data_IF_761459626443
#
_entry.id   IF_761459626443
#
_cell.length_a   1.000
_cell.length_b   1.000
_cell.length_c   1.000
_cell.angle_alpha   90.00
_cell.angle_beta   90.00
_cell.angle_gamma   90.00
#
_symmetry.space_group_name_H-M   'P 1'
#
loop_
_entity.id
_entity.type
_entity.pdbx_description
1 polymer ?
#
# COMPACT_ATOMS: atom_id res chain seq x y z
N UNK A 1 -35.07 7.45 -21.42
CA UNK A 1 -36.56 6.67 -21.83
C UNK A 1 -37.92 8.08 -22.07
N UNK A 2 -37.28 9.05 -21.89
CA UNK A 2 -38.24 10.15 -22.30
C UNK A 2 -38.37 11.15 -23.44
N UNK A 3 -37.42 10.77 -23.97
CA UNK A 3 -37.00 11.25 -25.39
C UNK A 3 -37.54 10.05 -26.35
N UNK A 4 -38.00 9.07 -25.99
CA UNK A 4 -38.18 7.89 -26.53
C UNK A 4 -37.10 7.08 -27.76
N UNK A 5 -35.71 7.43 -27.71
CA UNK A 5 -35.15 6.30 -27.84
C UNK A 5 -34.57 5.48 -27.67
N UNK A 6 -35.49 4.22 -27.59
CA UNK A 6 -35.21 3.17 -26.78
C UNK A 6 -33.86 2.34 -27.54
N UNK A 7 -33.55 2.07 -28.74
CA UNK A 7 -32.75 1.84 -29.50
C UNK A 7 -31.33 2.66 -29.17
N UNK A 8 -31.02 3.29 -28.40
CA UNK A 8 -29.88 4.16 -27.74
C UNK A 8 -30.04 3.51 -26.50
N UNK A 9 -30.75 3.36 -25.77
CA UNK A 9 -31.07 2.48 -24.77
C UNK A 9 -30.35 1.04 -24.23
N UNK A 10 -30.76 1.15 -25.08
CA UNK A 10 -30.00 -1.10 -25.13
C UNK A 10 -28.90 -0.82 -25.40
N UNK A 11 -28.13 -0.38 -26.71
CA UNK A 11 -26.63 -0.26 -26.40
C UNK A 11 -26.24 0.14 -25.67
N UNK A 12 -26.72 1.32 -24.59
CA UNK A 12 -25.68 1.88 -23.41
C UNK A 12 -26.03 0.99 -22.17
N UNK A 13 -26.89 -0.22 -22.27
CA UNK A 13 -27.31 -1.16 -21.41
C UNK A 13 -26.11 -2.54 -21.62
N UNK A 14 -26.15 -2.92 -22.84
CA UNK A 14 -25.35 -3.88 -22.86
C UNK A 14 -23.74 -3.55 -22.55
N UNK A 15 -23.59 -2.58 -23.34
CA UNK A 15 -21.89 -1.91 -23.07
C UNK A 15 -22.03 -1.71 -21.32
N UNK A 16 -22.39 -1.13 -20.61
CA UNK A 16 -22.91 -1.18 -19.24
C UNK A 16 -22.45 -2.95 -18.73
N UNK A 17 -23.51 -4.05 -19.28
CA UNK A 17 -23.20 -5.41 -19.07
C UNK A 17 -21.36 -5.64 -19.00
N UNK A 18 -21.05 -5.41 -20.14
CA UNK A 18 -19.46 -5.76 -20.93
C UNK A 18 -18.59 -5.36 -19.58
N UNK A 19 -18.76 -3.69 -19.20
CA UNK A 19 -18.28 -2.92 -18.53
C UNK A 19 -18.29 -3.75 -16.75
N UNK A 20 -19.71 -4.38 -16.68
CA UNK A 20 -19.61 -4.60 -15.11
C UNK A 20 -19.10 -6.21 -15.36
N UNK A 21 -18.98 -7.11 -16.12
CA UNK A 21 -18.46 -8.18 -16.14
C UNK A 21 -16.96 -8.27 -16.39
N UNK A 22 -16.27 -7.34 -17.52
CA UNK A 22 -15.07 -7.24 -17.74
C UNK A 22 -14.42 -6.40 -16.25
N UNK A 23 -14.74 -5.08 -16.07
CA UNK A 23 -13.79 -4.67 -14.91
C UNK A 23 -14.34 -4.85 -13.25
N UNK A 24 -15.67 -5.17 -13.42
CA UNK A 24 -15.87 -4.88 -11.62
C UNK A 24 -16.05 -6.63 -11.20
N UNK A 25 -16.23 -7.09 -12.01
CA UNK A 25 -16.21 -8.77 -11.49
C UNK A 25 -14.87 -9.38 -11.50
N UNK A 26 -13.66 -8.84 -12.68
CA UNK A 26 -12.19 -9.15 -12.81
C UNK A 26 -12.03 -8.60 -11.34
N UNK A 27 -11.80 -7.15 -11.48
CA UNK A 27 -10.81 -7.04 -10.05
C UNK A 27 -11.85 -7.28 -8.34
N UNK A 28 -13.21 -7.78 -8.36
CA UNK A 28 -13.90 -8.02 -7.30
C UNK A 28 -13.78 -10.25 -7.36
N UNK A 29 -12.71 -10.27 -7.87
CA UNK A 29 -12.69 -11.92 -7.97
C UNK A 29 -12.07 -12.33 -6.73
N UNK A 30 -11.34 -11.77 -6.17
CA UNK A 30 -10.36 -12.42 -4.85
C UNK A 30 -11.28 -11.98 -3.79
N UNK A 31 -12.19 -11.12 -3.79
CA UNK A 31 -13.20 -10.39 -2.77
C UNK A 31 -14.47 -11.51 -2.08
N UNK A 32 -14.89 -12.16 -3.60
CA UNK A 32 -15.70 -13.35 -3.57
C UNK A 32 -14.91 -14.09 -3.28
N UNK A 33 -13.86 -14.51 -3.49
CA UNK A 33 -13.43 -15.72 -2.67
C UNK A 33 -12.88 -15.77 -1.20
N UNK A 34 -12.95 -14.80 -0.29
CA UNK A 34 -13.08 -14.46 0.63
C UNK A 34 -11.27 -14.73 1.22
N UNK A 35 -10.56 -14.12 0.35
CA UNK A 35 -9.10 -14.15 0.36
C UNK A 35 -8.46 -12.98 1.52
N UNK A 36 -9.40 -11.57 1.64
CA UNK A 36 -9.18 -10.84 2.56
C UNK A 36 -10.02 -10.50 3.51
N UNK A 37 -11.40 -10.70 4.05
CA UNK A 37 -11.94 -10.48 5.14
C UNK A 37 -13.41 -11.05 4.98
N UNK A 38 -14.13 -11.51 5.92
CA UNK A 38 -15.35 -11.68 5.50
C UNK A 38 -15.98 -11.02 5.43
N UNK A 39 -16.05 -9.82 6.04
CA UNK A 39 -17.15 -8.72 6.05
C UNK A 39 -17.12 -8.00 4.87
N UNK A 40 -15.73 -7.87 4.46
CA UNK A 40 -15.85 -7.18 2.81
C UNK A 40 -16.00 -8.33 1.82
N UNK A 41 -16.04 -9.78 2.20
CA UNK A 41 -16.60 -10.84 1.33
C UNK A 41 -18.34 -10.09 1.25
N UNK A 42 -19.00 -10.22 1.94
CA UNK A 42 -20.27 -9.94 2.44
C UNK A 42 -20.66 -9.01 1.73
N UNK A 43 -20.17 -7.81 1.90
CA UNK A 43 -20.18 -6.17 1.46
C UNK A 43 -20.28 -6.14 -0.17
N UNK A 44 -19.24 -7.07 -1.03
CA UNK A 44 -18.92 -7.35 -2.50
C UNK A 44 -19.98 -8.12 -3.06
N UNK A 45 -20.67 -8.78 -1.99
CA UNK A 45 -21.65 -9.98 -2.68
C UNK A 45 -23.12 -9.18 -2.51
N UNK A 46 -23.31 -8.08 -1.59
CA UNK A 46 -24.33 -7.39 -1.58
C UNK A 46 -24.32 -6.31 -2.42
N UNK A 47 -23.24 -5.54 -2.39
CA UNK A 47 -23.18 -4.44 -3.73
C UNK A 47 -23.43 -5.45 -5.45
N UNK A 48 -22.85 -6.29 -5.71
CA UNK A 48 -23.02 -7.28 -6.93
C UNK A 48 -24.41 -7.53 -7.07
N UNK A 49 -24.95 -8.10 -5.86
CA UNK A 49 -26.30 -8.10 -5.99
C UNK A 49 -27.37 -7.39 -5.98
N UNK A 50 -27.44 -6.06 -5.48
CA UNK A 50 -27.76 -4.55 -5.91
C UNK A 50 -27.53 -4.33 -6.98
N UNK A 51 -26.58 -3.85 -7.95
CA UNK A 51 -26.36 -3.91 -9.36
C UNK A 51 -27.35 -4.83 -10.22
N UNK A 52 -27.43 -5.95 -10.51
CA UNK A 52 -27.72 -7.46 -10.73
C UNK A 52 -29.09 -7.04 -10.49
N UNK A 53 -29.83 -6.62 -9.70
CA UNK A 53 -31.30 -6.01 -9.33
C UNK A 53 -31.55 -4.84 -9.98
N UNK A 54 -30.78 -4.04 -10.38
CA UNK A 54 -31.03 -2.81 -11.06
C UNK A 54 -31.11 -3.06 -12.75
N UNK A 55 -29.74 -3.86 -12.93
CA UNK A 55 -29.78 -3.76 -14.27
C UNK A 55 -31.05 -4.66 -14.69
N UNK A 56 -31.51 -5.72 -13.95
CA UNK A 56 -33.12 -7.13 -13.74
C UNK A 56 -34.12 -5.35 -14.19
N UNK A 57 -33.97 -4.54 -13.19
CA UNK A 57 -34.92 -3.66 -13.45
C UNK A 57 -35.08 -2.96 -14.51
N UNK A 58 -33.75 -2.68 -14.93
CA UNK A 58 -33.60 -1.63 -16.47
C UNK A 58 -33.80 -2.44 -17.69
N UNK A 59 -33.68 -3.90 -17.41
CA UNK A 59 -34.05 -4.25 -18.85
C UNK A 59 -35.36 -5.48 -19.01
N UNK A 60 -36.21 -5.11 -17.32
CA UNK A 60 -37.72 -5.62 -17.77
C UNK A 60 -38.54 -4.95 -19.01
N UNK A 61 -38.46 -3.38 -19.12
CA UNK A 61 -39.24 -2.93 -20.40
C UNK A 61 -38.31 -3.88 -22.04
N UNK A 62 -37.43 -4.56 -22.17
CA UNK A 62 -37.33 -5.25 -23.14
C UNK A 62 -36.53 -6.57 -23.24
N UNK A 63 -36.69 -7.27 -22.83
CA UNK A 63 -36.45 -8.28 -22.39
C UNK A 63 -37.38 -9.44 -20.38
N UNK A 64 -38.70 -8.99 -20.49
CA UNK A 64 -39.48 -9.32 -19.37
C UNK A 64 -39.37 -10.83 -18.74
N UNK A 65 -39.46 -11.54 -19.79
CA UNK A 65 -39.03 -12.58 -18.84
C UNK A 65 -37.96 -13.37 -18.43
N UNK A 66 -36.64 -12.91 -19.11
CA UNK A 66 -35.59 -12.89 -18.76
C UNK A 66 -35.35 -12.15 -17.25
N UNK A 67 -35.88 -10.80 -17.05
CA UNK A 67 -35.99 -10.21 -15.95
C UNK A 67 -36.58 -10.72 -14.95
N UNK A 68 -37.84 -10.99 -15.24
CA UNK A 68 -39.05 -12.26 -14.33
C UNK A 68 -37.46 -13.20 -13.53
N UNK A 69 -37.44 -13.68 -14.79
CA UNK A 69 -36.54 -15.25 -14.24
C UNK A 69 -35.30 -15.02 -13.16
N UNK A 70 -34.94 -13.99 -14.07
CA UNK A 70 -33.55 -13.52 -12.67
C UNK A 70 -33.88 -13.33 -11.71
N UNK A 71 -35.02 -12.08 -11.90
CA UNK A 71 -35.64 -11.63 -10.08
C UNK A 71 -35.75 -12.47 -9.45
N UNK A 72 -36.36 -13.79 -9.50
CA UNK A 72 -37.13 -15.03 -8.73
C UNK A 72 -36.26 -15.38 -8.37
N UNK A 73 -34.95 -15.84 -9.02
CA UNK A 73 -33.66 -16.36 -8.68
C UNK A 73 -32.82 -15.72 -7.72
N UNK A 74 -32.70 -14.39 -7.81
CA UNK A 74 -32.13 -13.25 -6.57
C UNK A 74 -33.08 -13.38 -5.62
N UNK A 75 -34.38 -13.09 -5.79
CA UNK A 75 -35.56 -13.00 -4.65
C UNK A 75 -35.39 -14.38 -3.30
N UNK A 76 -35.00 -15.26 -4.42
CA UNK A 76 -34.80 -16.59 -3.46
C UNK A 76 -34.06 -16.42 -2.42
N UNK A 77 -32.60 -15.81 -2.49
CA UNK A 77 -31.37 -15.37 -1.76
C UNK A 77 -31.67 -14.28 -1.18
N UNK A 78 -32.12 -13.37 -1.24
CA UNK A 78 -32.63 -12.41 -0.16
C UNK A 78 -34.24 -12.83 0.64
N UNK A 79 -34.81 -13.35 0.33
CA UNK A 79 -36.35 -14.09 1.53
C UNK A 79 -35.85 -14.30 2.40
N UNK A 80 -34.46 -15.02 2.34
CA UNK A 80 -34.39 -15.31 3.63
C UNK A 80 -33.93 -14.41 5.12
N UNK A 81 -34.10 -13.22 4.48
CA UNK A 81 -33.30 -12.08 5.64
C UNK A 81 -34.95 -11.25 5.78
N UNK A 82 -35.35 -10.72 5.09
CA UNK A 82 -36.44 -9.74 5.25
C UNK A 82 -38.01 -9.99 4.63
N UNK A 83 -38.44 -9.71 5.54
CA UNK A 83 -40.60 -9.85 5.67
C UNK A 83 -40.72 -9.58 4.46
N UNK A 84 -41.39 -10.50 3.36
CA UNK A 84 -41.79 -9.97 2.20
C UNK A 84 -43.30 -9.23 1.67
N UNK A 85 -42.96 -7.86 1.21
CA UNK A 85 -43.97 -7.16 0.74
C UNK A 85 -44.36 -7.95 -0.63
N UNK A 86 -45.80 -7.54 -1.10
CA UNK A 86 -46.32 -8.19 -2.18
C UNK A 86 -45.66 -7.55 -3.83
N UNK A 87 -45.67 -6.45 -3.35
CA UNK A 87 -44.29 -5.28 -4.38
C UNK A 87 -43.10 -5.78 -4.68
N UNK A 88 -42.33 -6.99 -3.98
CA UNK A 88 -41.34 -7.73 -4.48
C UNK A 88 -41.80 -9.23 -4.70
N UNK A 89 -42.89 -9.60 -5.09
CA UNK A 89 -43.55 -10.83 -6.10
C UNK A 89 -42.94 -10.76 -7.58
N UNK A 90 -42.67 -9.80 -8.29
CA UNK A 90 -42.57 -10.06 -9.55
C UNK A 90 -41.69 -8.32 -9.82
N UNK A 91 -40.88 -8.71 -10.83
CA UNK A 91 -40.01 -7.70 -11.38
C UNK A 91 -41.00 -6.24 -11.64
N UNK A 92 -42.13 -6.89 -12.48
CA UNK A 92 -43.18 -5.71 -13.24
C UNK A 92 -43.62 -4.80 -12.40
N UNK A 93 -43.49 -5.13 -11.28
CA UNK A 93 -44.72 -4.40 -10.16
C UNK A 93 -43.54 -3.12 -9.18
N UNK A 94 -42.33 -3.27 -10.27
CA UNK A 94 -41.15 -2.50 -9.66
C UNK A 94 -41.18 -1.00 -10.41
N UNK A 95 -40.60 -0.06 -9.73
CA UNK A 95 -40.51 1.03 -9.97
C UNK A 95 -39.26 1.43 -10.58
N UNK A 96 -39.08 1.83 -11.85
CA UNK A 96 -37.86 1.58 -12.47
C UNK A 96 -36.56 2.80 -11.41
N UNK A 97 -35.54 2.09 -11.16
CA UNK A 97 -34.81 3.00 -10.16
C UNK A 97 -34.93 4.45 -10.55
N UNK A 98 -34.50 5.08 -9.76
CA UNK A 98 -33.94 6.55 -9.77
C UNK A 98 -32.41 6.78 -8.95
N UNK A 99 -31.67 7.34 -10.31
CA UNK A 99 -30.14 7.93 -10.23
C UNK A 99 -29.97 8.74 -8.45
N UNK A 100 -29.23 7.79 -7.96
CA UNK A 100 -28.76 8.66 -6.54
C UNK A 100 -27.48 8.94 -6.87
N UNK A 101 -27.41 10.55 -7.37
CA UNK A 101 -25.99 11.26 -7.74
C UNK A 101 -25.11 11.31 -6.35
N UNK A 102 -25.54 11.25 -5.04
CA UNK A 102 -24.77 11.52 -3.79
C UNK A 102 -24.14 10.10 -3.82
N UNK A 103 -24.19 9.24 -4.28
CA UNK A 103 -23.52 7.73 -4.27
C UNK A 103 -21.87 7.90 -5.18
N UNK A 104 -21.86 9.04 -5.87
CA UNK A 104 -21.10 8.77 -7.29
C UNK A 104 -19.61 9.56 -6.52
N UNK A 105 -18.64 8.95 -6.50
CA UNK A 105 -17.25 9.67 -6.12
C UNK A 105 -16.91 9.87 -7.46
N UNK A 106 -16.40 11.00 -7.52
CA UNK A 106 -15.59 11.89 -8.95
C UNK A 106 -14.58 11.25 -8.91
N UNK A 107 -14.10 10.91 -7.86
CA UNK A 107 -12.17 10.63 -7.95
C UNK A 107 -12.34 9.17 -8.21
N UNK A 108 -13.04 8.58 -7.89
CA UNK A 108 -12.89 7.05 -8.06
C UNK A 108 -13.36 6.80 -9.11
N UNK A 109 -14.21 7.27 -9.95
CA UNK A 109 -14.68 7.49 -11.34
C UNK A 109 -13.83 7.75 -12.49
N UNK A 110 -12.87 9.15 -11.97
CA UNK A 110 -12.27 9.39 -13.09
C UNK A 110 -10.68 8.74 -13.01
N UNK A 111 -10.43 7.82 -11.86
CA UNK A 111 -9.70 7.07 -11.71
C UNK A 111 -9.65 5.66 -12.30
N UNK A 112 -10.70 5.17 -12.45
CA UNK A 112 -11.31 4.15 -13.11
C UNK A 112 -10.68 4.37 -14.77
N UNK A 113 -11.80 5.61 -14.60
CA UNK A 113 -11.81 6.09 -16.25
C UNK A 113 -10.36 6.13 -17.09
N UNK A 114 -9.39 6.48 -16.43
CA UNK A 114 -7.91 6.75 -16.59
C UNK A 114 -7.66 5.40 -16.66
N UNK A 115 -7.61 4.44 -15.91
CA UNK A 115 -7.48 3.24 -15.93
C UNK A 115 -7.86 2.40 -17.42
N UNK A 116 -8.99 2.22 -17.25
CA UNK A 116 -9.56 2.13 -18.60
C UNK A 116 -8.91 2.11 -20.05
N UNK A 117 -8.86 3.45 -19.78
CA UNK A 117 -8.04 4.05 -21.33
C UNK A 117 -6.42 4.14 -21.46
N UNK A 118 -5.88 4.07 -20.18
CA UNK A 118 -4.22 3.08 -20.28
C UNK A 118 -4.44 1.94 -20.82
N UNK A 119 -5.33 0.72 -19.92
CA UNK A 119 -5.27 -0.86 -20.60
C UNK A 119 -5.66 -0.64 -22.24
N UNK A 120 -6.60 0.17 -22.95
CA UNK A 120 -7.07 0.23 -24.42
C UNK A 120 -6.15 1.07 -24.75
N UNK A 121 -4.99 1.49 -24.67
CA UNK A 121 -4.01 1.83 -25.34
C UNK A 121 -2.98 1.11 -25.28
N UNK A 122 -2.69 0.32 -23.80
CA UNK A 122 -1.86 -0.91 -23.98
C UNK A 122 -2.19 -2.12 -24.81
N UNK A 123 -3.66 -2.70 -24.91
CA UNK A 123 -4.49 -3.49 -25.54
C UNK A 123 -4.13 -2.97 -27.22
N UNK A 124 -4.27 -1.62 -27.85
CA UNK A 124 -4.29 -1.39 -29.24
C UNK A 124 -2.38 -1.05 -29.53
N UNK A 125 -1.55 -1.33 -28.61
CA UNK A 125 -0.39 -1.04 -29.32
C UNK A 125 0.37 -2.60 -29.22
N UNK A 126 -0.74 -3.34 -28.76
CA UNK A 126 -0.19 -4.79 -28.85
C UNK A 126 0.64 -5.09 -27.72
N UNK A 127 1.14 -6.30 -27.54
CA UNK A 127 1.96 -6.47 -26.45
C UNK A 127 3.63 -6.45 -26.06
N UNK A 128 3.99 -4.98 -25.76
CA UNK A 128 4.56 -4.14 -25.33
C UNK A 128 6.15 -4.73 -25.74
N UNK A 129 6.51 -4.97 -26.31
CA UNK A 129 8.01 -5.70 -27.07
C UNK A 129 8.61 -6.89 -26.29
N UNK A 130 8.40 -7.98 -26.98
CA UNK A 130 9.26 -8.99 -26.39
C UNK A 130 10.66 -8.44 -26.08
N UNK A 131 10.34 -8.44 -24.38
CA UNK A 131 11.57 -8.64 -23.77
C UNK A 131 11.76 -10.02 -23.52
N UNK A 132 12.40 -11.40 -24.12
CA UNK A 132 12.98 -12.54 -24.44
C UNK A 132 11.56 -13.34 -24.33
N UNK A 133 11.19 -13.67 -25.56
CA UNK A 133 10.00 -14.43 -25.84
C UNK A 133 8.81 -14.49 -24.87
N UNK A 134 8.44 -13.84 -23.96
CA UNK A 134 7.65 -14.01 -22.95
C UNK A 134 6.71 -13.18 -23.62
N UNK A 135 5.42 -13.86 -24.22
CA UNK A 135 4.21 -13.07 -24.30
C UNK A 135 3.17 -12.41 -23.31
N UNK A 136 3.50 -11.28 -23.00
CA UNK A 136 2.69 -10.69 -22.44
C UNK A 136 1.15 -10.16 -22.52
N UNK A 137 -0.10 -11.21 -21.39
CA UNK A 137 -1.11 -11.39 -21.84
C UNK A 137 -2.00 -9.86 -20.62
N UNK A 138 -3.11 -9.65 -21.34
CA UNK A 138 -3.84 -8.92 -20.48
C UNK A 138 -4.12 -9.11 -19.22
N UNK A 139 -3.64 -10.43 -18.79
CA UNK A 139 -4.15 -11.37 -17.57
C UNK A 139 -2.74 -11.12 -16.90
N UNK A 140 -1.53 -10.85 -17.55
CA UNK A 140 0.02 -10.49 -16.42
C UNK A 140 -0.39 -8.76 -16.03
N UNK A 141 -1.07 -8.19 -16.53
CA UNK A 141 -1.21 -6.68 -16.28
C UNK A 141 -1.63 -6.55 -14.55
N UNK A 142 -0.67 -6.02 -13.78
CA UNK A 142 -0.51 -5.74 -11.94
C UNK A 142 -0.63 -4.04 -12.18
N UNK A 143 -1.98 -3.80 -11.54
CA UNK A 143 -1.64 -2.49 -10.85
C UNK A 143 -0.97 -2.10 -10.18
N UNK A 144 0.00 -1.22 -10.10
CA UNK A 144 1.31 -0.88 -9.11
C UNK A 144 1.16 0.77 -8.62
N UNK A 145 0.22 0.55 -7.28
CA UNK A 145 0.05 2.43 -6.59
C UNK A 145 1.43 2.60 -6.56
N UNK A 146 2.29 3.96 -7.21
CA UNK A 146 3.03 4.22 -6.92
C UNK A 146 2.46 5.80 -6.30
N UNK A 147 2.87 6.09 -4.95
CA UNK A 147 2.62 7.88 -4.83
C UNK A 147 3.74 8.55 -5.11
N UNK A 148 2.95 9.12 -6.37
CA UNK A 148 3.87 10.36 -7.20
C UNK A 148 4.44 11.57 -6.26
N UNK A 149 3.97 11.73 -4.87
CA UNK A 149 4.36 12.85 -4.44
C UNK A 149 5.57 12.15 -3.22
N UNK A 150 6.63 13.03 -2.63
CA UNK A 150 7.50 12.35 -1.44
C UNK A 150 6.28 13.08 0.01
N UNK A 151 5.40 12.40 -0.17
CA UNK A 151 5.09 12.08 1.22
C UNK A 151 5.65 10.80 2.08
N UNK A 152 5.95 11.68 3.28
CA UNK A 152 6.35 10.21 4.60
C UNK A 152 6.20 8.42 4.72
N UNK A 153 5.42 8.30 3.54
CA UNK A 153 4.89 7.00 3.21
C UNK A 153 5.83 6.21 2.24
N UNK A 154 6.30 5.10 1.57
CA UNK A 154 6.84 4.34 0.52
C UNK A 154 5.66 3.25 0.12
N UNK A 155 5.18 3.41 -0.64
CA UNK A 155 4.14 2.02 -1.17
C UNK A 155 5.37 1.17 -2.10
N UNK A 156 4.82 -0.19 -1.51
CA UNK A 156 4.76 -1.08 -2.45
C UNK A 156 3.90 -2.07 -2.32
N UNK A 157 4.08 -2.74 -3.76
CA UNK A 157 2.47 -3.26 -4.50
C UNK A 157 3.23 -4.99 -4.54
N UNK A 158 2.63 -6.33 -3.49
CA UNK A 158 2.93 -7.59 -3.97
C UNK A 158 1.16 -8.38 -3.55
N UNK A 159 1.28 -9.17 -4.17
CA UNK A 159 0.42 -10.01 -5.11
C UNK A 159 -1.09 -9.40 -4.05
N UNK A 160 -1.55 -7.87 -4.43
CA UNK A 160 -2.49 -7.57 -4.26
C UNK A 160 -2.73 -7.08 -2.84
N UNK A 161 -1.53 -6.53 -1.71
CA UNK A 161 -1.18 -6.31 -0.80
C UNK A 161 -0.84 -4.54 -1.30
N UNK A 162 -1.01 -3.37 -0.74
CA UNK A 162 -0.40 -2.42 -0.71
C UNK A 162 -0.12 -2.21 0.68
N UNK A 163 1.66 -2.85 0.65
CA UNK A 163 2.32 -2.03 1.80
C UNK A 163 2.99 -0.58 1.87
N UNK A 164 2.66 0.15 3.13
CA UNK A 164 3.09 1.37 3.27
C UNK A 164 3.70 1.34 4.49
N UNK A 165 5.01 1.68 3.79
CA UNK A 165 6.33 1.79 5.25
C UNK A 165 6.59 3.58 5.11
N UNK A 166 6.27 3.40 7.05
CA UNK A 166 6.61 5.36 7.05
C UNK A 166 7.84 5.01 7.60
N UNK A 167 8.34 6.36 6.53
CA UNK A 167 10.05 6.36 6.69
C UNK A 167 9.96 8.04 7.75
N UNK A 168 8.80 8.11 8.06
CA UNK A 168 9.65 9.59 9.00
C UNK A 168 11.03 9.07 10.00
N UNK A 169 11.71 9.30 9.49
CA UNK A 169 12.59 9.86 10.94
C UNK A 169 12.61 10.52 11.94
N UNK A 170 11.92 9.78 13.02
CA UNK A 170 11.91 10.51 14.22
C UNK A 170 13.27 11.04 14.91
N UNK A 171 13.37 12.03 15.90
CA UNK A 171 14.47 12.30 16.10
C UNK A 171 15.14 11.01 17.13
N UNK A 172 13.95 10.40 17.80
CA UNK A 172 14.72 9.13 18.30
C UNK A 172 15.83 7.94 17.16
N UNK A 173 14.99 7.72 16.03
CA UNK A 173 15.71 6.94 14.86
C UNK A 173 17.05 7.51 14.85
N UNK A 174 17.09 8.91 14.03
CA UNK A 174 18.57 9.08 14.05
C UNK A 174 18.98 9.07 15.21
N UNK A 175 18.63 9.57 16.68
CA UNK A 175 19.66 9.37 17.68
C UNK A 175 20.70 8.16 17.83
N UNK A 176 19.72 7.15 17.41
CA UNK A 176 19.67 5.36 17.47
C UNK A 176 20.54 4.99 16.58
N UNK A 177 20.66 5.44 14.88
CA UNK A 177 21.56 5.40 13.92
C UNK A 177 22.66 5.86 14.22
N UNK A 178 22.86 7.27 15.23
CA UNK A 178 24.36 7.26 15.29
C UNK A 178 25.39 6.64 15.92
N UNK A 179 24.11 6.15 16.90
CA UNK A 179 24.25 5.21 18.06
C UNK A 179 25.25 4.17 17.57
N UNK A 180 24.81 3.21 16.70
CA UNK A 180 24.82 2.29 16.10
C UNK A 180 26.11 2.35 15.07
N UNK A 181 26.35 3.59 14.29
CA UNK A 181 27.37 3.98 13.29
C UNK A 181 28.52 4.52 14.39
N UNK A 182 28.42 4.72 15.72
CA UNK A 182 29.98 4.86 16.70
C UNK A 182 30.58 3.74 16.95
N UNK A 183 29.47 2.60 17.63
CA UNK A 183 29.88 1.63 17.80
C UNK A 183 30.59 0.76 17.14
N UNK A 184 29.79 1.06 15.86
CA UNK A 184 30.24 0.22 14.47
C UNK A 184 31.94 0.23 13.85
N UNK A 185 31.88 1.77 14.04
CA UNK A 185 33.00 2.49 13.98
C UNK A 185 34.67 1.90 15.35
N UNK A 186 33.92 1.92 16.00
CA UNK A 186 34.60 2.06 17.10
C UNK A 186 35.36 0.08 16.90
N UNK A 187 34.23 -0.74 17.07
CA UNK A 187 34.75 -2.31 16.44
C UNK A 187 35.18 -2.19 15.43
N UNK A 188 35.30 -1.40 14.03
CA UNK A 188 35.96 -1.81 12.90
C UNK A 188 37.52 -1.47 13.52
N UNK A 189 37.76 -0.14 14.21
CA UNK A 189 39.12 -0.10 14.93
C UNK A 189 39.73 -1.01 15.76
N UNK A 190 38.66 -1.81 16.69
CA UNK A 190 39.47 -2.80 17.57
C UNK A 190 40.30 -4.19 16.81
N UNK A 191 39.50 -3.83 15.60
CA UNK A 191 39.77 -4.92 14.29
C UNK A 191 41.02 -4.67 13.45
N UNK A 192 40.96 -3.02 13.04
CA UNK A 192 42.43 -2.67 12.33
C UNK A 192 43.25 -2.66 13.62
N UNK A 193 43.50 -2.82 15.03
CA UNK A 193 44.17 -2.79 16.02
C UNK A 193 44.62 -4.16 16.15
N UNK A 194 44.40 -5.43 15.78
CA UNK A 194 43.99 -6.61 16.05
C UNK A 194 43.84 -7.07 17.56
N UNK A 195 42.81 -6.54 17.82
CA UNK A 195 42.34 -6.81 19.31
C UNK A 195 41.25 -7.78 19.34
N UNK A 196 40.93 -8.58 20.18
CA UNK A 196 40.47 -9.49 20.33
C UNK A 196 38.94 -8.43 21.27
N UNK A 197 37.72 -9.52 20.90
CA UNK A 197 36.40 -8.83 21.57
C UNK A 197 36.15 -8.69 22.96
N UNK A 198 37.37 -9.61 23.27
CA UNK A 198 36.94 -10.00 24.93
C UNK A 198 38.14 -9.00 25.74
N UNK A 199 39.09 -8.34 24.65
CA UNK A 199 39.87 -7.23 25.60
C UNK A 199 39.36 -6.39 26.10
N UNK A 200 40.09 -6.06 27.31
CA UNK A 200 39.30 -4.47 28.03
C UNK A 200 40.12 -3.77 27.31
N UNK A 201 38.80 -2.46 26.70
CA UNK A 201 39.48 -1.25 26.00
C UNK A 201 38.69 -0.41 26.97
N UNK A 202 39.35 1.07 26.55
CA UNK A 202 38.54 2.39 27.50
C UNK A 202 38.90 3.04 26.19
N UNK A 203 37.46 3.50 25.54
CA UNK A 203 37.17 3.98 24.20
C UNK A 203 37.02 5.89 24.60
N UNK A 204 37.80 6.27 24.48
CA UNK A 204 37.57 7.84 24.52
C UNK A 204 37.54 8.59 23.06
N UNK A 205 36.53 9.35 23.61
CA UNK A 205 36.37 10.49 22.32
C UNK A 205 36.56 11.93 21.93
N UNK A 206 36.82 12.81 21.63
CA UNK A 206 36.55 14.00 21.35
C UNK A 206 35.83 14.44 20.27
N UNK A 207 34.62 15.97 20.29
CA UNK A 207 34.19 16.43 19.37
C UNK A 207 34.90 17.64 19.08
N UNK A 208 34.89 18.04 17.40
CA UNK A 208 35.46 18.95 17.50
C UNK A 208 34.41 20.73 17.45
N UNK A 209 33.03 20.12 16.98
CA UNK A 209 32.12 20.88 16.99
C UNK A 209 30.92 20.79 18.16
N UNK A 210 30.82 21.14 19.31
CA UNK A 210 30.11 20.62 20.80
C UNK A 210 28.18 21.54 19.80
N UNK A 211 28.07 22.11 18.82
CA UNK A 211 27.03 21.96 18.65
C UNK A 211 26.29 21.31 17.24
N UNK A 212 27.57 20.74 17.28
CA UNK A 212 26.95 19.41 16.09
C UNK A 212 25.68 18.31 17.01
N UNK A 213 25.33 17.79 15.87
CA UNK A 213 23.95 16.30 16.17
C UNK A 213 25.00 15.14 16.91
N UNK A 214 26.26 14.97 17.06
CA UNK A 214 27.30 14.00 17.38
C UNK A 214 27.07 14.15 18.87
N UNK A 215 27.51 15.70 19.45
CA UNK A 215 27.77 16.06 20.59
C UNK A 215 26.43 15.74 21.41
N UNK A 216 25.57 16.55 20.49
CA UNK A 216 23.88 16.33 21.51
C UNK A 216 23.86 14.37 22.02
N UNK A 217 23.86 13.94 21.01
CA UNK A 217 23.71 12.24 21.16
C UNK A 217 24.75 11.88 22.36
N UNK A 218 26.01 11.93 21.84
CA UNK A 218 27.25 11.37 22.57
C UNK A 218 27.47 11.72 24.38
N UNK A 219 26.45 13.15 24.72
CA UNK A 219 26.38 13.59 26.19
C UNK A 219 24.97 13.30 26.46
N UNK A 220 24.04 12.91 25.92
CA UNK A 220 22.85 12.83 26.20
C UNK A 220 22.50 11.18 26.16
N UNK A 221 23.31 10.52 25.49
CA UNK A 221 22.83 8.88 25.48
C UNK A 221 24.10 8.02 25.74
N UNK A 222 25.16 8.61 26.60
CA UNK A 222 26.74 7.87 26.61
C UNK A 222 26.38 6.72 27.27
N UNK A 223 24.92 5.92 27.92
CA UNK A 223 24.95 5.18 28.86
C UNK A 223 24.63 4.03 27.41
N UNK A 224 23.71 4.17 26.48
CA UNK A 224 23.29 3.22 25.07
C UNK A 224 24.66 2.94 24.48
N UNK A 225 25.72 3.70 24.26
CA UNK A 225 26.78 3.36 23.63
C UNK A 225 27.52 2.51 24.44
N UNK A 226 27.91 2.93 25.84
CA UNK A 226 28.55 1.75 26.25
C UNK A 226 28.12 0.17 26.41
N UNK A 227 26.27 0.58 26.56
CA UNK A 227 25.79 -0.93 26.92
C UNK A 227 26.05 -1.67 25.34
N UNK A 228 26.07 -0.95 24.07
CA UNK A 228 26.40 -1.60 22.65
C UNK A 228 27.41 -2.27 22.98
N UNK A 229 28.64 -1.04 23.03
CA UNK A 229 30.03 -1.50 23.02
C UNK A 229 30.66 -2.78 24.02
N UNK A 230 29.89 -2.43 25.40
CA UNK A 230 30.08 -3.21 26.55
C UNK A 230 31.56 -3.20 27.37
N UNK A 231 31.64 -1.91 27.19
CA UNK A 231 33.16 -1.04 26.99
C UNK A 231 32.98 0.25 27.54
N UNK A 232 33.42 0.48 28.47
CA UNK A 232 33.97 2.06 29.25
C UNK A 232 33.79 2.91 27.93
N UNK A 233 33.05 4.09 27.67
CA UNK A 233 33.35 4.98 26.47
C UNK A 233 33.31 6.57 27.17
N UNK A 234 34.63 7.07 27.31
CA UNK A 234 34.71 8.12 27.85
C UNK A 234 35.26 9.61 27.20
N UNK A 235 34.61 10.91 27.61
CA UNK A 235 35.52 11.87 27.21
C UNK A 235 37.24 12.13 26.90
N UNK A 236 37.85 12.78 26.33
CA UNK A 236 39.20 12.58 26.25
C UNK A 236 39.77 13.59 27.26
N UNK A 237 38.72 14.24 27.57
CA UNK A 237 38.82 15.22 28.68
C UNK A 237 39.47 14.63 29.94
N UNK A 238 38.92 13.26 30.14
CA UNK A 238 39.30 12.72 31.42
C UNK A 238 40.19 11.79 31.62
N UNK A 239 41.27 11.63 30.26
CA UNK A 239 42.28 11.39 30.16
C UNK A 239 43.54 11.78 31.39
N UNK A 240 43.86 10.96 32.42
CA UNK A 240 44.93 11.34 33.25
C UNK A 240 46.58 10.76 32.74
N UNK A 241 46.90 11.66 33.05
CA UNK A 241 48.80 11.66 32.28
C UNK A 241 49.44 10.10 32.31
N UNK A 242 48.62 9.20 33.08
CA UNK A 242 49.49 8.22 33.19
C UNK A 242 48.47 7.14 31.91
N UNK A 243 47.30 7.40 31.55
CA UNK A 243 47.01 6.39 30.43
C UNK A 243 47.10 6.89 29.34
N UNK A 244 48.36 7.67 28.95
CA UNK A 244 49.02 8.04 27.65
C UNK A 244 50.09 7.24 26.98
N UNK A 245 50.53 6.17 28.15
CA UNK A 245 51.28 5.27 27.56
C UNK A 245 50.47 4.21 26.83
N UNK A 246 49.92 3.95 27.11
CA UNK A 246 48.92 2.96 26.52
C UNK A 246 48.10 2.81 25.23
N UNK A 247 47.76 4.21 24.50
CA UNK A 247 47.23 4.52 23.38
C UNK A 247 47.37 3.43 22.18
N UNK A 248 46.01 3.26 21.93
CA UNK A 248 46.66 1.77 20.80
C UNK A 248 46.73 2.07 19.62
N UNK A 249 45.45 3.11 19.50
CA UNK A 249 44.85 4.25 17.90
C UNK A 249 44.62 5.13 18.32
N UNK A 250 44.86 6.36 17.64
CA UNK A 250 44.57 7.60 17.31
C UNK A 250 43.81 8.30 15.86
N UNK A 251 42.57 8.04 16.26
CA UNK A 251 42.25 8.67 14.52
C UNK A 251 41.08 10.24 14.90
N UNK A 252 41.11 10.81 13.46
CA UNK A 252 40.47 11.91 13.40
C UNK A 252 39.09 11.85 12.17
N UNK A 253 37.79 11.59 12.34
CA UNK A 253 37.17 11.42 11.27
C UNK A 253 36.09 12.14 10.82
N UNK A 254 35.61 12.39 10.11
CA UNK A 254 34.10 12.77 9.41
C UNK A 254 32.85 11.85 9.82
N UNK A 255 32.20 12.06 10.89
CA UNK A 255 30.85 11.78 10.68
C UNK A 255 29.79 12.43 9.85
N UNK A 256 29.48 11.64 8.82
CA UNK A 256 28.41 11.98 7.88
C UNK A 256 27.22 11.26 7.65
N UNK A 257 25.86 11.25 8.27
CA UNK A 257 24.60 10.75 7.55
C UNK A 257 24.82 10.02 6.23
N UNK A 258 25.18 9.13 6.39
CA UNK A 258 25.39 8.82 5.09
C UNK A 258 24.04 7.42 4.69
N UNK A 259 23.10 7.08 5.60
CA UNK A 259 22.02 5.92 5.26
C UNK A 259 20.71 6.38 5.08
N UNK A 260 20.19 7.43 4.42
CA UNK A 260 19.23 7.78 3.96
C UNK A 260 19.07 8.74 3.07
N UNK A 261 19.79 8.35 1.85
CA UNK A 261 19.47 8.97 0.58
C UNK A 261 18.28 8.22 -0.22
#
# INVERSE_FOLDING_TARGET
>A
MDAYRLYTVVHHLVKYIDMLTNWYVKLSKKRFKGETTLEDCFVSLNVLCYILLTIVKLMEPFTPFLAEYMHQILRKLISQSSSSSEQDLSVHFQMIPKSQKSLVNKNIKCTIDAIQTTIGLIEDEGPLTTIDDASIESEDVYIVYRVTQQTRFEATTEQGFVVLLDFTADASMKDEGLIHEIASRVEKRRSEAKLNPTDDIIVYYSVESETSEIARVVTKQQNEIEAILKKPFASLNNLTNKDNSNVVITKKLPLSFAFFN
#
